data_IF_373309944485
#
_entry.id   IF_373309944485
#
_cell.length_a   1.000
_cell.length_b   1.000
_cell.length_c   1.000
_cell.angle_alpha   90.00
_cell.angle_beta   90.00
_cell.angle_gamma   90.00
#
_symmetry.space_group_name_H-M   'P 1'
#
loop_
_entity.id
_entity.type
_entity.pdbx_description
1 polymer ?
#
# COMPACT_ATOMS: atom_id res chain seq x y z
N UNK A 1 -8.61 -7.32 -22.28
CA UNK A 1 -7.22 -6.78 -21.93
C UNK A 1 -7.18 -6.11 -20.64
N UNK A 2 -8.40 -5.32 -20.57
CA UNK A 2 -8.60 -4.44 -19.25
C UNK A 2 -9.13 -5.04 -18.11
N UNK A 3 -9.61 -6.52 -18.18
CA UNK A 3 -9.87 -7.22 -16.97
C UNK A 3 -8.78 -8.31 -17.14
N UNK A 4 -8.52 -9.13 -18.22
CA UNK A 4 -7.52 -9.93 -18.38
C UNK A 4 -5.89 -9.65 -17.85
N UNK A 5 -5.48 -8.42 -17.50
CA UNK A 5 -4.05 -8.11 -16.94
C UNK A 5 -4.57 -8.40 -15.54
N UNK A 6 -5.47 -7.81 -14.91
CA UNK A 6 -5.45 -7.57 -13.51
C UNK A 6 -5.67 -9.03 -12.80
N UNK A 7 -7.06 -10.09 -13.83
CA UNK A 7 -7.08 -11.21 -13.39
C UNK A 7 -5.76 -12.86 -13.52
N UNK A 8 -5.03 -12.02 -14.57
CA UNK A 8 -3.42 -12.87 -14.85
C UNK A 8 -2.49 -12.01 -13.92
N UNK A 9 -2.89 -11.24 -13.53
CA UNK A 9 -1.99 -10.93 -12.01
C UNK A 9 -2.41 -11.33 -10.94
N UNK A 10 -3.49 -11.75 -10.78
CA UNK A 10 -4.66 -12.28 -9.47
C UNK A 10 -3.90 -14.23 -9.69
N UNK A 11 -3.97 -14.64 -10.49
CA UNK A 11 -3.53 -15.82 -10.73
C UNK A 11 -1.66 -16.03 -10.62
N UNK A 12 -1.28 -15.29 -11.22
CA UNK A 12 0.35 -15.04 -10.83
C UNK A 12 1.06 -14.54 -9.72
N UNK A 13 0.24 -13.04 -8.90
CA UNK A 13 1.23 -12.77 -8.25
C UNK A 13 0.33 -12.60 -6.87
N UNK A 14 0.44 -12.99 -5.94
CA UNK A 14 0.09 -12.78 -4.70
C UNK A 14 -0.19 -11.57 -3.99
N UNK A 15 -1.12 -10.63 -4.57
CA UNK A 15 -1.52 -9.02 -4.13
C UNK A 15 -2.50 -9.02 -3.21
N UNK A 16 -3.04 -10.24 -3.11
CA UNK A 16 -4.24 -10.19 -2.30
C UNK A 16 -5.29 -9.67 -3.03
N UNK A 17 -6.32 -8.92 -2.22
CA UNK A 17 -7.49 -8.53 -2.91
C UNK A 17 -7.74 -7.38 -4.00
N UNK A 18 -6.35 -6.36 -4.07
CA UNK A 18 -5.92 -5.78 -4.86
C UNK A 18 -6.69 -5.83 -6.39
N UNK A 19 -6.35 -7.26 -7.25
CA UNK A 19 -6.94 -7.07 -8.70
C UNK A 19 -8.55 -6.73 -9.01
N UNK A 20 -9.35 -7.37 -7.95
CA UNK A 20 -10.36 -7.86 -8.12
C UNK A 20 -10.89 -6.06 -7.66
N UNK A 21 -10.49 -5.29 -6.56
CA UNK A 21 -10.84 -4.23 -6.43
C UNK A 21 -10.38 -3.11 -7.62
N UNK A 22 -8.98 -3.84 -7.78
CA UNK A 22 -9.22 -2.96 -9.51
C UNK A 22 -9.99 -3.07 -10.80
N UNK A 23 -10.47 -4.74 -11.12
CA UNK A 23 -11.39 -4.13 -11.76
C UNK A 23 -12.49 -3.93 -11.82
N UNK A 24 -13.48 -3.96 -10.17
CA UNK A 24 -14.61 -3.63 -9.53
C UNK A 24 -14.30 -1.89 -10.11
N UNK A 25 -13.52 -1.49 -9.28
CA UNK A 25 -13.43 0.14 -9.77
C UNK A 25 -13.54 0.73 -10.87
N UNK A 26 -12.94 -0.36 -11.99
CA UNK A 26 -13.15 0.17 -13.79
C UNK A 26 -14.61 -0.17 -14.21
N UNK A 27 -15.51 -0.80 -13.47
CA UNK A 27 -16.56 -1.53 -14.26
C UNK A 27 -17.18 -0.29 -14.13
N UNK A 28 -16.76 0.76 -13.65
CA UNK A 28 -18.16 2.20 -14.22
C UNK A 28 -17.49 2.82 -15.26
N UNK A 29 -16.28 3.02 -15.57
CA UNK A 29 -15.78 3.07 -16.53
C UNK A 29 -15.91 2.34 -18.08
N UNK A 30 -16.49 1.99 -17.97
CA UNK A 30 -16.92 0.82 -19.10
C UNK A 30 -17.42 2.03 -20.26
N UNK A 31 -17.24 1.96 -21.04
CA UNK A 31 -18.11 2.60 -22.19
C UNK A 31 -19.36 1.95 -22.90
N UNK A 32 -20.35 3.50 -23.35
CA UNK A 32 -21.75 2.73 -23.44
C UNK A 32 -21.91 1.22 -24.20
N UNK A 33 -21.21 1.36 -25.13
CA UNK A 33 -21.39 -0.13 -26.00
C UNK A 33 -21.56 -1.33 -25.17
N UNK A 34 -20.25 -1.02 -24.40
CA UNK A 34 -19.89 -2.67 -23.87
C UNK A 34 -21.16 -2.96 -22.55
N UNK A 35 -21.91 -1.77 -22.01
CA UNK A 35 -23.17 -1.88 -20.99
C UNK A 35 -24.37 -2.40 -21.75
N UNK A 36 -24.32 -2.00 -23.16
CA UNK A 36 -25.66 -2.55 -24.16
C UNK A 36 -25.36 -3.87 -24.35
N UNK A 37 -24.51 -4.44 -24.53
CA UNK A 37 -23.71 -5.74 -24.63
C UNK A 37 -23.97 -6.15 -23.90
N UNK A 38 -23.77 -6.03 -23.00
CA UNK A 38 -24.57 -6.99 -21.28
C UNK A 38 -25.40 -6.64 -21.10
N UNK A 39 -26.69 -5.93 -21.29
CA UNK A 39 -27.96 -6.13 -21.22
C UNK A 39 -28.62 -6.56 -22.35
N UNK A 40 -28.55 -6.75 -23.57
CA UNK A 40 -29.07 -7.76 -24.64
C UNK A 40 -28.03 -9.11 -24.42
N UNK A 41 -27.41 -9.76 -23.23
CA UNK A 41 -26.61 -10.54 -22.73
C UNK A 41 -27.64 -10.91 -21.60
N UNK A 42 -27.89 -10.03 -21.01
CA UNK A 42 -28.55 -10.66 -19.84
C UNK A 42 -30.37 -10.90 -19.83
N UNK A 43 -30.33 -10.43 -21.21
CA UNK A 43 -31.61 -10.19 -21.68
C UNK A 43 -31.94 -11.68 -22.23
N UNK A 44 -30.72 -12.29 -22.84
CA UNK A 44 -30.44 -13.46 -23.75
C UNK A 44 -30.59 -14.64 -23.12
N UNK A 45 -30.14 -14.56 -21.40
CA UNK A 45 -29.61 -15.70 -20.52
C UNK A 45 -30.93 -15.16 -19.22
N UNK A 46 -31.86 -14.47 -19.38
CA UNK A 46 -33.20 -14.27 -18.59
C UNK A 46 -32.35 -13.62 -17.39
N UNK A 47 -31.12 -13.56 -17.18
CA UNK A 47 -30.58 -12.89 -15.57
C UNK A 47 -30.75 -11.52 -15.05
N UNK A 48 -31.89 -10.98 -15.87
CA UNK A 48 -32.58 -9.68 -15.60
C UNK A 48 -33.73 -9.83 -14.24
N UNK A 49 -34.09 -11.12 -14.84
CA UNK A 49 -34.79 -10.81 -13.23
C UNK A 49 -33.95 -11.81 -11.68
N UNK A 50 -33.10 -12.36 -12.18
CA UNK A 50 -31.97 -12.78 -10.61
C UNK A 50 -31.62 -11.43 -10.22
N UNK A 51 -31.10 -10.59 -10.88
CA UNK A 51 -30.72 -9.07 -10.87
C UNK A 51 -31.66 -8.19 -9.98
N UNK A 52 -32.83 -7.96 -10.33
CA UNK A 52 -33.93 -7.53 -10.05
C UNK A 52 -34.47 -8.06 -8.54
N UNK A 53 -34.07 -8.98 -8.63
CA UNK A 53 -34.18 -9.44 -7.16
C UNK A 53 -33.10 -9.30 -6.35
N UNK A 54 -31.73 -9.32 -6.27
CA UNK A 54 -30.80 -9.12 -5.49
C UNK A 54 -30.57 -7.22 -5.71
N UNK A 55 -31.10 -6.43 -6.91
CA UNK A 55 -31.11 -4.97 -6.08
C UNK A 55 -32.00 -4.75 -5.50
N UNK A 56 -33.22 -5.78 -5.31
CA UNK A 56 -34.25 -5.59 -4.28
C UNK A 56 -33.91 -6.00 -2.87
N UNK A 57 -33.07 -6.96 -3.03
CA UNK A 57 -32.32 -7.41 -1.75
C UNK A 57 -31.37 -6.13 -0.88
N UNK A 58 -30.33 -5.38 -2.06
CA UNK A 58 -29.64 -4.45 -1.77
C UNK A 58 -30.10 -3.47 -1.37
N UNK A 59 -31.74 -2.84 -2.08
CA UNK A 59 -31.99 -1.43 -1.74
C UNK A 59 -32.72 -2.12 -0.45
N UNK A 60 -33.14 -3.00 -0.46
CA UNK A 60 -33.62 -3.52 1.33
C UNK A 60 -32.64 -3.07 2.03
N UNK A 61 -31.49 -3.67 2.37
CA UNK A 61 -30.28 -3.67 3.21
C UNK A 61 -29.77 -2.39 3.23
N UNK A 62 -29.39 -1.52 2.43
CA UNK A 62 -28.81 -0.19 1.91
C UNK A 62 -30.23 0.47 2.72
N UNK A 63 -31.33 0.53 2.58
CA UNK A 63 -32.38 1.15 3.39
C UNK A 63 -32.21 1.47 4.74
N UNK A 64 -32.22 0.26 5.46
CA UNK A 64 -31.60 -0.30 6.52
C UNK A 64 -30.38 0.42 7.18
N UNK A 65 -29.39 0.18 6.63
CA UNK A 65 -28.21 0.70 6.62
C UNK A 65 -28.21 2.45 6.72
N UNK A 66 -29.10 2.65 5.94
CA UNK A 66 -28.67 4.43 5.49
C UNK A 66 -29.78 5.34 6.41
N UNK A 67 -30.71 4.15 7.04
CA UNK A 67 -31.84 4.83 8.10
C UNK A 67 -30.97 4.62 10.04
N UNK A 68 -30.04 3.93 9.30
CA UNK A 68 -28.75 4.30 10.78
C UNK A 68 -28.27 5.60 10.56
N UNK A 69 -27.90 5.76 9.27
CA UNK A 69 -27.00 7.02 9.57
C UNK A 69 -27.57 8.51 8.98
N UNK A 70 -28.58 8.28 8.72
CA UNK A 70 -29.20 10.10 8.28
C UNK A 70 -29.11 11.15 9.10
N UNK A 71 -27.72 11.64 8.31
CA UNK A 71 -27.40 12.97 8.28
C UNK A 71 -26.26 13.29 7.88
N UNK A 72 -26.82 13.75 6.46
CA UNK A 72 -26.09 14.20 5.13
C UNK A 72 -27.40 15.22 3.88
N UNK A 73 -26.87 16.17 3.52
CA UNK A 73 -27.68 17.22 3.01
C UNK A 73 -27.11 17.24 1.55
N UNK A 74 -28.22 16.93 0.71
CA UNK A 74 -28.43 16.91 -0.89
C UNK A 74 -27.89 18.27 -1.17
N UNK A 75 -26.92 18.96 -1.88
CA UNK A 75 -26.67 19.91 -2.88
C UNK A 75 -28.54 20.15 -3.54
N UNK A 76 -28.77 21.26 -3.85
CA UNK A 76 -29.73 21.75 -4.67
C UNK A 76 -29.46 21.56 -5.89
N UNK A 77 -29.89 21.46 -6.87
CA UNK A 77 -29.63 22.16 -8.24
C UNK A 77 -29.32 23.58 -8.38
N UNK A 78 -28.50 24.19 -9.00
CA UNK A 78 -28.43 25.69 -9.15
C UNK A 78 -28.71 25.84 -10.52
N UNK A 79 -30.20 25.74 -10.41
CA UNK A 79 -30.52 26.78 -12.06
C UNK A 79 -29.74 28.45 -12.01
N UNK A 80 -28.66 28.69 -12.78
CA UNK A 80 -28.38 29.72 -13.14
C UNK A 80 -27.12 29.56 -13.73
N UNK A 81 -27.45 28.83 -15.78
CA UNK A 81 -26.27 29.25 -16.31
C UNK A 81 -27.12 29.52 -17.45
N UNK A 82 -28.47 30.49 -17.25
CA UNK A 82 -28.87 31.29 -18.43
C UNK A 82 -27.96 32.88 -18.53
N UNK A 83 -27.42 33.08 -19.88
CA UNK A 83 -27.01 34.49 -20.12
C UNK A 83 -25.67 34.72 -20.45
N UNK A 84 -25.18 34.32 -21.25
CA UNK A 84 -23.37 34.86 -21.24
C UNK A 84 -23.64 34.86 -22.85
N UNK A 85 -23.74 35.59 -23.74
CA UNK A 85 -23.45 35.90 -25.21
C UNK A 85 -22.08 34.94 -25.92
N UNK A 86 -22.42 34.25 -26.70
CA UNK A 86 -22.26 33.61 -27.98
C UNK A 86 -20.99 33.84 -28.29
N UNK A 87 -19.90 34.64 -28.67
CA UNK A 87 -18.65 34.92 -29.63
C UNK A 87 -17.36 34.27 -28.94
N UNK A 88 -17.22 35.57 -28.08
CA UNK A 88 -16.13 35.10 -27.47
C UNK A 88 -15.52 34.16 -26.28
N UNK A 89 -16.93 33.72 -25.73
CA UNK A 89 -17.04 32.57 -25.09
C UNK A 89 -16.31 31.38 -25.86
N UNK A 90 -17.16 31.18 -27.27
CA UNK A 90 -17.01 30.16 -28.12
C UNK A 90 -15.74 30.09 -28.23
N UNK A 91 -14.86 31.30 -28.85
CA UNK A 91 -13.60 31.37 -29.43
C UNK A 91 -13.07 30.64 -27.67
N UNK A 92 -13.25 31.54 -26.48
CA UNK A 92 -12.36 30.94 -25.30
C UNK A 92 -12.45 29.95 -25.12
N UNK A 93 -14.09 29.15 -25.22
CA UNK A 93 -13.88 27.57 -24.94
C UNK A 93 -13.17 26.79 -26.27
N UNK A 94 -12.73 27.12 -27.26
CA UNK A 94 -12.72 26.76 -28.40
C UNK A 94 -11.15 26.79 -28.17
N UNK A 95 -10.61 28.11 -27.97
CA UNK A 95 -8.73 28.02 -27.47
C UNK A 95 -8.69 27.36 -26.32
N UNK A 96 -9.15 27.61 -25.41
CA UNK A 96 -9.67 26.38 -23.51
C UNK A 96 -9.65 25.15 -23.90
N UNK A 97 -10.45 24.61 -25.04
CA UNK A 97 -10.34 22.64 -25.50
C UNK A 97 -9.59 22.74 -25.99
N UNK A 98 -8.70 23.45 -27.07
CA UNK A 98 -7.60 23.21 -27.53
C UNK A 98 -6.34 23.21 -26.72
N UNK A 99 -6.43 24.35 -25.50
CA UNK A 99 -5.22 24.02 -24.59
C UNK A 99 -5.53 22.38 -23.66
N UNK A 100 -6.95 22.62 -23.23
CA UNK A 100 -7.03 21.16 -22.12
C UNK A 100 -7.26 20.27 -22.82
N UNK A 101 -7.32 19.89 -23.79
CA UNK A 101 -7.84 18.66 -24.93
C UNK A 101 -6.37 18.16 -25.42
N UNK A 102 -5.38 19.45 -25.59
CA UNK A 102 -4.38 18.95 -26.72
C UNK A 102 -2.92 19.46 -26.10
N UNK A 103 -2.63 20.58 -25.82
CA UNK A 103 -1.63 21.15 -25.32
C UNK A 103 -1.16 20.66 -23.77
N UNK A 104 -2.25 20.47 -22.99
CA UNK A 104 -2.14 19.89 -21.65
C UNK A 104 -1.52 18.48 -21.65
N UNK A 105 -2.41 17.47 -22.17
CA UNK A 105 -2.01 16.00 -22.39
C UNK A 105 -0.07 15.60 -23.13
N UNK A 106 0.05 16.76 -23.61
CA UNK A 106 1.04 16.65 -24.46
C UNK A 106 2.22 16.94 -23.34
N UNK A 107 2.10 18.21 -22.95
CA UNK A 107 2.64 18.40 -21.98
C UNK A 107 3.07 17.48 -20.92
N UNK A 108 2.07 17.35 -20.94
CA UNK A 108 2.20 15.58 -19.18
C UNK A 108 2.86 14.96 -19.89
N UNK A 109 3.00 14.34 -21.11
CA UNK A 109 3.25 13.30 -21.93
C UNK A 109 4.98 13.52 -22.05
N UNK A 110 5.46 15.03 -22.37
CA UNK A 110 6.59 15.36 -22.29
C UNK A 110 7.06 14.74 -20.78
N UNK A 111 6.42 15.73 -19.57
CA UNK A 111 7.09 15.78 -18.07
C UNK A 111 7.00 14.17 -18.44
N UNK A 112 6.02 13.01 -18.02
CA UNK A 112 5.95 12.04 -18.13
C UNK A 112 7.51 11.30 -18.20
N UNK A 113 7.51 11.26 -19.50
CA UNK A 113 8.83 10.87 -20.52
C UNK A 113 10.73 11.38 -20.03
N UNK A 114 9.93 12.50 -20.09
CA UNK A 114 11.37 12.97 -18.78
C UNK A 114 11.86 12.79 -17.56
N UNK A 115 10.65 12.26 -17.05
CA UNK A 115 10.95 11.81 -15.24
C UNK A 115 11.11 10.09 -15.46
N UNK A 116 10.71 9.82 -16.73
CA UNK A 116 10.92 8.22 -16.97
C UNK A 116 12.16 8.12 -17.13
N UNK A 117 12.86 8.82 -18.05
CA UNK A 117 14.36 9.03 -18.44
C UNK A 117 15.15 9.10 -17.55
N UNK A 118 14.92 9.88 -16.62
CA UNK A 118 15.81 10.23 -15.42
C UNK A 118 15.79 9.08 -14.84
N UNK A 119 14.53 8.81 -14.67
CA UNK A 119 14.54 7.52 -13.55
C UNK A 119 15.38 6.20 -13.61
N UNK A 120 15.70 6.21 -14.82
CA UNK A 120 16.77 4.77 -15.14
C UNK A 120 18.35 5.78 -15.64
N UNK A 121 18.72 7.02 -15.55
CA UNK A 121 19.78 7.74 -15.48
C UNK A 121 20.24 8.06 -17.05
N UNK A 122 19.21 8.01 -18.32
CA UNK A 122 19.41 8.41 -19.33
C UNK A 122 19.54 9.93 -19.57
N UNK A 123 18.73 10.90 -18.94
CA UNK A 123 18.57 11.95 -19.19
C UNK A 123 18.74 12.62 -17.21
N UNK A 124 18.75 14.11 -17.90
CA UNK A 124 18.47 14.75 -16.21
C UNK A 124 17.43 15.81 -17.33
N UNK A 125 16.30 16.24 -16.12
CA UNK A 125 15.00 17.05 -15.84
C UNK A 125 15.81 18.13 -15.55
N UNK A 126 15.71 18.87 -16.55
CA UNK A 126 15.90 20.72 -16.58
C UNK A 126 14.85 20.91 -15.05
N UNK A 127 15.42 21.63 -14.28
CA UNK A 127 14.72 22.92 -13.31
C UNK A 127 13.12 23.28 -13.36
N UNK A 128 13.03 23.76 -14.69
CA UNK A 128 11.69 24.01 -14.54
C UNK A 128 10.22 22.88 -14.69
N UNK A 129 10.71 21.74 -15.66
CA UNK A 129 10.32 20.56 -15.64
C UNK A 129 10.23 19.50 -13.68
N UNK A 130 11.48 19.93 -13.72
CA UNK A 130 11.32 19.09 -11.93
C UNK A 130 10.17 20.14 -11.06
N UNK A 131 10.08 21.01 -11.05
CA UNK A 131 8.87 21.70 -10.35
C UNK A 131 8.24 21.69 -10.80
N UNK A 132 7.35 21.22 -12.03
CA UNK A 132 6.35 20.98 -12.41
C UNK A 132 5.98 19.37 -12.03
N UNK A 133 6.89 18.92 -12.29
CA UNK A 133 6.66 17.23 -11.58
C UNK A 133 6.18 17.04 -10.00
N UNK A 134 7.43 17.78 -9.40
CA UNK A 134 6.73 17.84 -8.09
C UNK A 134 5.69 18.22 -7.29
N UNK A 135 5.03 19.48 -8.26
CA UNK A 135 3.85 20.37 -7.74
C UNK A 135 2.54 19.53 -8.37
N UNK A 136 2.82 18.75 -9.31
CA UNK A 136 1.66 17.62 -9.57
C UNK A 136 1.77 16.50 -9.53
N UNK A 137 2.58 15.96 -8.14
CA UNK A 137 2.99 14.56 -7.76
C UNK A 137 3.43 13.87 -8.46
N UNK A 138 4.01 13.81 -9.79
CA UNK A 138 4.30 13.31 -11.29
C UNK A 138 5.48 12.81 -11.48
N UNK A 139 6.30 12.35 -10.77
CA UNK A 139 7.72 12.14 -10.27
C UNK A 139 7.50 10.28 -10.55
N UNK A 140 8.47 10.10 -11.80
CA UNK A 140 8.09 8.63 -12.24
C UNK A 140 9.14 7.45 -11.51
N UNK A 141 8.88 6.95 -10.71
CA UNK A 141 9.51 5.87 -10.45
C UNK A 141 9.57 4.03 -10.65
N UNK A 142 9.81 4.34 -11.89
CA UNK A 142 9.95 2.83 -12.79
C UNK A 142 11.19 1.86 -12.23
N UNK A 143 11.87 2.08 -11.78
CA UNK A 143 13.38 1.43 -11.62
C UNK A 143 13.06 0.32 -10.44
N UNK A 144 11.86 0.03 -10.52
CA UNK A 144 11.30 -1.00 -9.25
C UNK A 144 12.65 -2.09 -9.00
N UNK A 145 13.25 -2.66 -10.04
CA UNK A 145 14.22 -3.76 -9.36
C UNK A 145 15.96 -3.31 -10.32
N UNK A 146 16.37 -1.99 -11.00
CA UNK A 146 17.18 -1.20 -11.75
C UNK A 146 17.70 -0.12 -11.11
N UNK A 147 19.21 0.21 -11.25
CA UNK A 147 20.05 -1.03 -11.61
C UNK A 147 20.36 -1.74 -10.63
N UNK A 148 19.97 -1.12 -9.22
CA UNK A 148 20.66 -1.19 -7.94
C UNK A 148 19.60 -1.77 -7.22
N UNK A 149 18.93 -2.95 -7.44
CA UNK A 149 18.07 -3.79 -6.35
C UNK A 149 18.78 -4.28 -4.81
N UNK A 150 17.65 -3.76 -4.02
CA UNK A 150 17.89 -3.75 -2.16
C UNK A 150 18.84 -5.60 -2.19
N UNK A 151 20.22 -5.51 -2.10
CA UNK A 151 21.24 -6.15 -1.57
C UNK A 151 21.22 -7.50 0.08
N UNK A 152 20.59 -6.59 0.56
CA UNK A 152 20.49 -6.64 1.95
C UNK A 152 19.34 -7.19 2.49
N UNK A 153 19.36 -8.51 3.33
CA UNK A 153 18.36 -8.94 3.99
C UNK A 153 18.32 -8.70 5.21
N UNK A 154 17.46 -8.66 5.79
CA UNK A 154 16.95 -8.26 7.06
C UNK A 154 15.83 -8.57 8.27
N UNK A 155 15.77 -8.74 9.67
CA UNK A 155 15.44 -10.18 10.17
C UNK A 155 15.47 -9.52 11.65
N UNK A 156 14.35 -9.55 12.34
CA UNK A 156 14.24 -9.25 13.84
C UNK A 156 14.63 -10.92 14.76
N UNK A 157 15.40 -10.19 15.82
CA UNK A 157 15.16 -10.97 16.91
C UNK A 157 15.11 -10.56 18.24
N UNK A 158 13.87 -11.52 18.95
CA UNK A 158 13.20 -10.62 20.20
C UNK A 158 13.71 -11.74 21.20
N UNK A 159 14.37 -11.43 21.81
CA UNK A 159 15.34 -12.12 23.36
C UNK A 159 14.86 -12.06 23.98
N UNK A 160 13.79 -13.14 24.40
CA UNK A 160 12.91 -12.84 26.08
C UNK A 160 13.83 -13.39 27.15
N UNK A 161 14.48 -13.14 27.96
CA UNK A 161 14.75 -13.96 29.42
C UNK A 161 13.82 -14.08 30.16
N UNK A 162 13.39 -15.41 30.09
CA UNK A 162 12.62 -16.07 31.00
C UNK A 162 12.72 -16.15 32.63
N UNK A 163 11.45 -16.36 33.66
CA UNK A 163 11.78 -16.37 34.81
C UNK A 163 12.68 -17.81 35.35
N UNK A 164 12.59 -18.63 34.38
CA UNK A 164 13.32 -20.04 34.76
C UNK A 164 15.05 -19.79 34.56
N UNK A 165 15.48 -18.22 33.67
CA UNK A 165 16.94 -17.84 33.10
C UNK A 165 17.16 -18.34 31.80
N UNK A 166 15.79 -19.03 31.22
CA UNK A 166 16.38 -19.55 29.56
C UNK A 166 15.64 -18.39 28.65
N UNK A 167 16.75 -18.75 27.40
CA UNK A 167 16.30 -17.24 26.52
C UNK A 167 15.47 -17.90 25.48
N UNK A 168 14.80 -17.32 24.74
CA UNK A 168 13.91 -17.85 23.66
C UNK A 168 13.31 -16.63 22.96
N UNK A 169 13.46 -16.58 21.54
CA UNK A 169 12.57 -15.57 20.74
C UNK A 169 11.51 -15.75 21.11
N UNK A 170 11.08 -14.65 21.75
CA UNK A 170 9.59 -14.30 21.69
C UNK A 170 8.46 -13.57 20.77
N UNK A 171 9.09 -13.05 20.12
CA UNK A 171 8.58 -12.72 18.46
C UNK A 171 8.23 -13.97 17.91
N UNK A 172 8.98 -14.78 17.56
CA UNK A 172 8.83 -16.52 16.54
C UNK A 172 8.80 -17.50 17.61
N UNK A 173 8.34 -17.34 18.88
CA UNK A 173 8.18 -18.56 20.22
C UNK A 173 9.57 -19.78 18.88
N UNK A 174 10.73 -19.38 19.12
CA UNK A 174 11.74 -20.23 18.52
C UNK A 174 13.16 -20.29 19.05
N UNK A 175 13.80 -20.89 18.96
CA UNK A 175 15.32 -20.62 19.62
C UNK A 175 15.61 -19.38 19.21
N UNK A 176 16.93 -18.55 20.16
CA UNK A 176 17.50 -17.42 19.29
C UNK A 176 18.34 -18.16 18.56
N UNK A 177 18.10 -17.06 17.52
CA UNK A 177 19.72 -17.97 16.65
C UNK A 177 19.54 -16.08 16.23
N UNK A 178 20.60 -15.45 15.49
CA UNK A 178 21.31 -14.43 14.89
C UNK A 178 21.60 -15.06 13.42
N UNK A 179 21.46 -15.89 13.47
CA UNK A 179 22.27 -16.56 11.58
C UNK A 179 20.93 -16.17 10.75
N UNK A 180 21.68 -15.86 9.61
CA UNK A 180 20.82 -15.24 8.75
C UNK A 180 19.30 -16.82 8.27
N UNK A 181 18.45 -16.43 8.21
CA UNK A 181 17.84 -16.98 8.04
C UNK A 181 17.06 -17.63 6.64
N UNK A 182 17.04 -19.11 6.36
CA UNK A 182 16.91 -19.35 4.72
C UNK A 182 15.68 -18.37 4.06
N UNK A 183 15.09 -18.35 4.73
CA UNK A 183 13.46 -17.15 4.06
C UNK A 183 13.38 -16.34 5.20
N UNK A 184 13.76 -15.14 5.00
CA UNK A 184 13.75 -13.81 5.83
C UNK A 184 11.74 -13.53 5.83
N UNK A 185 11.30 -13.70 5.09
CA UNK A 185 9.65 -13.62 5.03
C UNK A 185 8.85 -14.02 5.67
N UNK A 186 9.10 -15.40 6.22
CA UNK A 186 8.86 -16.48 6.76
C UNK A 186 9.65 -15.77 8.12
N UNK A 187 10.06 -15.00 8.59
CA UNK A 187 10.18 -14.35 10.15
C UNK A 187 9.63 -13.77 10.48
N UNK A 188 8.28 -13.06 9.67
CA UNK A 188 7.20 -11.96 10.02
C UNK A 188 6.16 -12.71 10.26
N UNK A 189 5.55 -12.58 11.44
CA UNK A 189 3.83 -13.60 11.51
C UNK A 189 3.13 -12.86 10.30
N UNK A 190 2.62 -12.13 9.36
CA UNK A 190 1.97 -11.38 8.74
C UNK A 190 2.76 -10.59 7.78
N UNK A 191 2.28 -10.32 6.42
CA UNK A 191 3.06 -9.24 5.82
C UNK A 191 2.16 -7.46 6.92
N UNK A 192 1.58 -7.53 7.61
CA UNK A 192 1.05 -6.47 8.11
C UNK A 192 2.53 -6.06 9.52
N UNK A 193 3.09 -7.74 9.89
CA UNK A 193 3.83 -7.19 11.22
C UNK A 193 5.04 -7.22 10.50
N UNK A 194 5.29 -7.63 8.88
CA UNK A 194 6.77 -6.90 8.63
C UNK A 194 6.24 -5.52 7.59
N UNK A 195 5.19 -4.88 7.55
CA UNK A 195 5.26 -3.26 7.41
C UNK A 195 5.24 -2.83 8.95
N UNK A 196 4.64 -3.22 9.93
CA UNK A 196 4.93 -2.37 11.27
C UNK A 196 6.39 -2.64 11.51
N UNK A 197 6.88 -3.42 11.57
CA UNK A 197 8.42 -4.01 12.40
C UNK A 197 9.51 -3.03 11.38
N UNK A 198 9.27 -2.62 10.06
CA UNK A 198 9.83 -1.28 8.78
C UNK A 198 9.97 -0.35 9.42
N UNK A 199 8.82 0.03 10.35
CA UNK A 199 8.83 1.62 10.87
C UNK A 199 9.16 1.49 12.03
N UNK A 200 9.36 0.65 13.39
CA UNK A 200 10.09 -0.22 14.58
C UNK A 200 11.34 0.19 14.33
N UNK A 201 11.90 -0.09 13.34
CA UNK A 201 13.85 0.43 12.85
C UNK A 201 13.91 1.07 12.38
N UNK A 202 12.84 2.90 12.21
CA UNK A 202 13.40 4.03 11.69
C UNK A 202 13.60 4.78 13.13
N UNK A 203 14.40 5.45 12.57
CA UNK A 203 15.69 6.12 13.73
C UNK A 203 14.44 7.03 14.76
N UNK A 204 13.83 7.97 13.94
CA UNK A 204 12.73 8.61 15.01
C UNK A 204 11.80 8.00 15.86
N UNK A 205 11.68 6.60 15.66
CA UNK A 205 10.71 5.94 16.09
C UNK A 205 10.58 4.83 17.74
N UNK A 206 11.62 5.61 18.25
CA UNK A 206 11.45 5.20 19.45
C UNK A 206 10.61 4.33 20.60
N UNK A 207 9.37 5.21 20.50
CA UNK A 207 8.27 5.05 20.88
C UNK A 207 7.53 3.73 20.37
N UNK A 208 7.64 3.43 19.04
CA UNK A 208 7.17 2.40 18.67
C UNK A 208 8.01 0.83 19.40
N UNK A 209 9.57 0.99 19.20
CA UNK A 209 9.94 -0.01 19.96
C UNK A 209 9.66 -0.65 21.17
N UNK A 210 9.75 0.63 21.95
CA UNK A 210 9.14 -0.10 23.25
C UNK A 210 7.32 -0.04 23.37
N UNK A 211 6.71 -0.04 22.59
CA UNK A 211 5.27 -0.62 22.35
C UNK A 211 5.53 -1.69 21.66
N UNK A 212 6.39 -2.05 20.79
CA UNK A 212 6.71 -3.69 20.06
C UNK A 212 7.04 -4.30 21.64
N UNK A 213 8.11 -4.00 22.72
CA UNK A 213 8.76 -4.46 23.65
C UNK A 213 7.42 -4.86 24.80
N UNK A 214 7.01 -3.74 24.83
CA UNK A 214 5.55 -4.05 25.82
C UNK A 214 4.77 -5.14 25.64
N UNK A 215 4.59 -5.05 24.05
CA UNK A 215 3.06 -5.97 23.46
C UNK A 215 3.84 -7.59 23.80
N UNK A 216 4.92 -7.52 23.28
CA UNK A 216 5.75 -9.30 23.19
C UNK A 216 5.66 -9.37 24.97
N UNK A 217 6.05 -8.90 25.76
CA UNK A 217 6.05 -9.27 27.24
C UNK A 217 4.52 -9.61 27.68
N UNK A 218 3.37 -8.54 27.11
CA UNK A 218 2.47 -8.78 27.75
C UNK A 218 1.63 -10.11 26.85
N UNK A 219 2.11 -10.27 25.69
CA UNK A 219 1.50 -11.74 24.50
C UNK A 219 2.01 -12.88 25.39
N UNK A 220 3.60 -12.57 25.29
CA UNK A 220 4.14 -13.87 25.92
C UNK A 220 3.59 -14.26 27.23
N UNK A 221 3.37 -13.33 28.34
CA UNK A 221 2.94 -13.72 29.91
C UNK A 221 1.34 -14.24 29.47
N UNK A 222 0.54 -13.96 28.56
CA UNK A 222 -0.66 -14.63 28.52
C UNK A 222 -1.25 -15.86 27.87
N UNK A 223 0.08 -16.52 27.15
CA UNK A 223 0.14 -17.52 26.32
C UNK A 223 0.95 -18.50 26.71
N UNK A 224 2.27 -18.39 27.67
CA UNK A 224 2.65 -19.59 28.10
C UNK A 224 2.47 -19.51 29.86
N UNK A 225 3.30 -20.64 29.99
CA UNK A 225 3.41 -20.75 31.72
C UNK A 225 4.94 -19.98 32.18
N UNK A 226 5.91 -19.94 31.79
CA UNK A 226 7.18 -19.40 31.81
C UNK A 226 6.76 -17.99 31.71
N UNK A 227 6.86 -17.19 32.53
CA UNK A 227 6.43 -15.66 31.97
C UNK A 227 8.39 -15.08 31.63
N UNK A 228 8.64 -14.05 30.84
CA UNK A 228 9.63 -13.41 30.33
C UNK A 228 9.39 -12.26 31.30
N UNK A 229 10.54 -12.01 31.86
CA UNK A 229 10.94 -10.56 32.65
C UNK A 229 11.42 -9.83 31.38
N UNK A 230 12.62 -9.73 30.63
CA UNK A 230 13.13 -8.75 30.09
C UNK A 230 13.36 -9.08 28.39
N UNK A 231 12.84 -8.12 27.49
CA UNK A 231 12.72 -8.49 26.14
C UNK A 231 13.74 -7.64 25.49
N UNK A 232 14.79 -7.93 24.70
CA UNK A 232 16.04 -7.10 24.59
C UNK A 232 15.43 -7.35 22.57
N UNK A 233 15.47 -6.07 21.73
CA UNK A 233 15.18 -6.34 20.65
C UNK A 233 16.24 -6.21 19.36
N UNK A 234 16.26 -7.04 18.73
CA UNK A 234 17.79 -6.30 17.71
C UNK A 234 16.80 -6.71 16.24
N UNK A 235 17.43 -5.75 15.30
CA UNK A 235 17.42 -6.12 13.54
C UNK A 235 18.78 -6.30 13.93
N UNK A 236 18.86 -8.02 12.60
CA UNK A 236 19.92 -8.14 11.64
C UNK A 236 19.77 -7.75 10.49
N UNK A 237 20.92 -8.09 10.17
CA UNK A 237 20.87 -7.84 9.15
C UNK A 237 22.65 -8.63 8.34
N UNK A 238 22.13 -9.01 6.72
CA UNK A 238 23.22 -9.66 5.69
C UNK A 238 22.95 -9.09 4.33
N UNK A 239 24.23 -8.55 4.33
CA UNK A 239 24.65 -7.43 2.87
C UNK A 239 24.93 -9.09 2.02
N UNK A 240 24.47 -8.87 0.68
CA UNK A 240 24.80 -10.01 -0.19
C UNK A 240 25.52 -9.63 -1.90
N UNK A 241 26.54 -10.04 -2.23
CA UNK A 241 26.97 -10.09 -3.77
C UNK A 241 26.39 -10.78 -4.44
N UNK A 242 25.26 -9.81 -5.35
CA UNK A 242 23.87 -10.46 -6.24
C UNK A 242 24.45 -11.68 -7.76
N UNK A 243 25.86 -11.00 -7.66
CA UNK A 243 26.58 -12.37 -8.96
C UNK A 243 27.41 -13.37 -8.26
N UNK A 244 28.11 -13.51 -7.14
CA UNK A 244 28.61 -14.28 -6.73
C UNK A 244 28.18 -14.72 -5.21
N UNK A 245 26.83 -13.93 -4.44
CA UNK A 245 26.68 -14.55 -3.68
C UNK A 245 26.96 -14.63 -2.09
N UNK A 246 28.44 -13.83 -2.21
CA UNK A 246 29.09 -13.83 -1.32
C UNK A 246 28.66 -12.38 0.01
N UNK A 247 28.81 -13.09 0.71
CA UNK A 247 28.49 -12.10 2.15
C UNK A 247 29.84 -10.94 2.28
N UNK A 248 28.78 -9.80 2.15
CA UNK A 248 30.13 -8.26 1.92
C UNK A 248 29.95 -7.42 3.51
N UNK A 249 28.88 -7.91 3.90
CA UNK A 249 28.80 -7.32 5.49
C UNK A 249 27.84 -7.86 6.51
N UNK A 250 28.04 -8.10 7.37
CA UNK A 250 26.56 -8.89 8.44
C UNK A 250 26.57 -8.30 9.67
N UNK A 251 25.76 -7.83 10.19
CA UNK A 251 25.56 -7.34 11.74
C UNK A 251 24.46 -7.23 11.95
N UNK A 252 24.47 -7.80 13.85
CA UNK A 252 22.92 -6.58 14.50
C UNK A 252 23.30 -5.51 14.86
N UNK A 253 22.34 -4.82 15.50
CA UNK A 253 22.06 -3.73 15.87
C UNK A 253 20.78 -3.56 17.28
N UNK A 254 20.83 -3.90 18.72
CA UNK A 254 20.26 -3.78 19.71
C UNK A 254 19.29 -2.79 19.31
N UNK A 255 17.53 -2.29 19.28
CA UNK A 255 17.08 -1.53 19.06
C UNK A 255 16.73 -0.43 20.20
N UNK A 256 16.61 -1.95 21.19
CA UNK A 256 15.86 -2.00 22.82
C UNK A 256 15.76 -3.16 23.92
N UNK A 257 15.94 -2.75 25.08
CA UNK A 257 16.33 -3.37 25.91
C UNK A 257 14.93 -3.28 26.79
N UNK A 258 14.09 -4.02 27.11
CA UNK A 258 12.74 -3.32 27.86
C UNK A 258 12.81 -4.76 29.10
N UNK A 259 12.23 -4.09 30.34
CA UNK A 259 12.03 -4.94 31.36
C UNK A 259 10.39 -4.79 31.41
N UNK A 260 9.78 -6.10 31.22
CA UNK A 260 8.17 -6.64 31.02
C UNK A 260 7.37 -6.03 32.59
N UNK A 261 8.32 -5.65 33.66
CA UNK A 261 7.71 -4.60 34.64
C UNK A 261 7.76 -3.32 34.84
N UNK A 262 8.50 -3.06 33.52
CA UNK A 262 8.88 -1.60 33.37
C UNK A 262 7.69 -0.89 33.17
N UNK A 263 7.61 0.59 33.07
CA UNK A 263 6.48 1.50 32.95
C UNK A 263 6.55 1.43 31.11
N UNK A 264 5.34 1.45 30.60
CA UNK A 264 4.69 1.62 28.66
C UNK A 264 5.26 3.18 28.81
N UNK A 265 6.48 3.04 28.27
CA UNK A 265 6.52 4.96 27.63
C UNK A 265 6.12 5.22 26.60
N UNK A 266 4.79 6.11 26.59
CA UNK A 266 3.87 6.89 26.01
C UNK A 266 4.81 8.25 25.84
N UNK A 267 5.72 8.54 25.23
CA UNK A 267 5.98 10.00 25.29
C UNK A 267 5.12 10.68 24.21
N UNK A 268 4.69 11.33 24.80
CA UNK A 268 3.52 12.59 23.51
C UNK A 268 3.73 12.87 22.76
#
# INVERSE_FOLDING_TARGET
LFVGMPLGMAVTIRVGLFPIVVVVGFIPFLQTPVWDAIERAADRLNWLTALARWRARFESLARTALSAGASLPRPAPSERLGDLRGSDLAAGLARGRVLFSTVLPYVFLVLILLSSAASVGYAEVPEPADDALDAAEMDQSWQMFAPDPIRTTRWYVAVGTLEDGTQRDVLRDAAVTFDRPARAETTYPTSRWRKYLKNVYGADNENHRSYLANYLCGNWNRTHETAVENVTVYQAYERTNPYNGSVQAANDFELIEYDCSGAFVQNE
#
